data_IF_752726087249
#
_entry.id   IF_752726087249
#
_cell.length_a   1.000
_cell.length_b   1.000
_cell.length_c   1.000
_cell.angle_alpha   90.00
_cell.angle_beta   90.00
_cell.angle_gamma   90.00
#
_symmetry.space_group_name_H-M   'P 1'
#
loop_
_entity.id
_entity.type
_entity.pdbx_description
1 polymer ?
#
# COMPACT_ATOMS: atom_id res chain seq x y z
N UNK A 1 27.15 -10.62 -16.88
CA UNK A 1 26.21 -9.88 -16.90
C UNK A 1 24.90 -10.51 -17.05
N UNK A 2 24.05 -10.91 -15.88
CA UNK A 2 22.74 -11.31 -15.70
C UNK A 2 21.94 -10.90 -16.51
N UNK A 3 21.47 -11.09 -17.70
CA UNK A 3 19.98 -10.13 -17.99
C UNK A 3 18.52 -11.10 -17.61
N UNK A 4 18.26 -10.74 -16.38
CA UNK A 4 16.99 -11.11 -15.39
C UNK A 4 16.29 -9.99 -16.01
N UNK A 5 15.10 -10.42 -15.96
CA UNK A 5 13.41 -9.44 -16.19
C UNK A 5 13.11 -8.50 -15.25
N UNK A 6 12.88 -7.75 -15.18
CA UNK A 6 12.27 -7.25 -13.89
C UNK A 6 10.68 -7.06 -13.50
N UNK A 7 9.92 -7.94 -14.37
CA UNK A 7 8.34 -8.08 -13.91
C UNK A 7 7.94 -9.56 -14.36
N UNK A 8 7.89 -10.09 -13.00
CA UNK A 8 7.04 -11.40 -13.14
C UNK A 8 8.77 -12.39 -12.57
N UNK A 9 10.06 -11.66 -12.53
CA UNK A 9 11.10 -12.65 -12.45
C UNK A 9 11.26 -11.66 -11.23
N UNK A 10 11.81 -10.56 -11.45
CA UNK A 10 12.80 -9.53 -9.73
C UNK A 10 11.43 -9.44 -9.54
N UNK A 11 10.38 -8.63 -9.65
CA UNK A 11 9.24 -7.92 -8.82
C UNK A 11 7.71 -8.99 -9.11
N UNK A 12 7.10 -9.07 -8.05
CA UNK A 12 5.68 -9.86 -8.11
C UNK A 12 4.86 -9.72 -9.10
N UNK A 13 4.99 -8.44 -10.17
CA UNK A 13 4.09 -8.02 -11.27
C UNK A 13 3.41 -7.78 -11.04
N UNK A 14 2.96 -6.85 -9.23
CA UNK A 14 2.13 -6.80 -8.69
C UNK A 14 2.17 -5.51 -8.05
N UNK A 15 0.90 -4.50 -8.38
CA UNK A 15 1.42 -2.92 -7.49
C UNK A 15 0.58 -3.10 -6.36
N UNK A 16 1.34 -2.69 -5.45
CA UNK A 16 0.91 -3.21 -4.02
C UNK A 16 1.23 -1.09 -3.55
N UNK A 17 0.57 -0.73 -2.72
CA UNK A 17 0.95 0.36 -1.74
C UNK A 17 2.08 0.21 -1.22
N UNK A 18 2.69 1.16 -1.23
CA UNK A 18 4.36 0.86 -0.15
C UNK A 18 4.31 2.21 0.71
N UNK A 19 4.17 3.70 0.10
CA UNK A 19 4.48 4.56 0.99
C UNK A 19 3.46 5.69 1.15
N UNK A 20 2.64 6.22 1.78
CA UNK A 20 1.75 7.13 1.59
C UNK A 20 2.32 8.64 2.52
N UNK A 21 1.61 9.33 1.57
CA UNK A 21 2.21 11.07 2.20
C UNK A 21 0.77 11.76 2.16
N UNK A 22 1.04 12.32 4.19
CA UNK A 22 0.13 13.32 4.62
C UNK A 22 0.40 13.71 5.46
N UNK A 23 0.04 15.26 6.15
CA UNK A 23 -0.06 15.79 7.19
C UNK A 23 1.68 15.92 7.41
N UNK A 24 2.57 16.42 6.39
CA UNK A 24 3.76 16.48 6.46
C UNK A 24 4.70 15.28 6.74
N UNK A 25 4.21 14.17 7.05
CA UNK A 25 4.94 12.59 7.28
C UNK A 25 4.29 11.78 6.17
N UNK A 26 5.55 10.96 6.23
CA UNK A 26 5.51 9.60 5.77
C UNK A 26 5.15 8.47 6.49
N UNK A 27 4.22 7.75 5.58
CA UNK A 27 3.56 6.80 6.30
C UNK A 27 3.93 5.45 5.55
N UNK A 28 4.43 4.12 6.12
CA UNK A 28 4.72 3.14 5.20
C UNK A 28 3.21 2.04 5.41
N UNK A 29 2.37 1.86 4.34
CA UNK A 29 1.88 0.56 4.40
C UNK A 29 2.08 -0.87 4.73
N UNK A 30 3.69 -1.40 4.87
CA UNK A 30 4.17 -2.22 4.90
C UNK A 30 5.26 -2.07 5.97
N UNK A 31 5.45 -3.03 6.99
CA UNK A 31 6.92 -3.04 7.49
C UNK A 31 7.92 -3.49 6.89
N UNK A 32 8.71 -2.44 6.01
CA UNK A 32 9.78 -2.68 5.42
C UNK A 32 11.00 -2.71 6.27
N UNK A 33 12.27 -3.47 6.23
CA UNK A 33 13.24 -3.58 6.77
C UNK A 33 14.50 -2.28 6.36
N UNK A 34 13.10 -1.19 5.81
CA UNK A 34 14.29 -0.11 5.82
C UNK A 34 13.46 1.03 6.65
N UNK A 35 13.86 0.55 8.03
CA UNK A 35 13.97 1.66 9.20
C UNK A 35 14.56 3.06 8.75
N UNK A 36 13.54 3.59 8.61
CA UNK A 36 14.14 5.16 8.07
C UNK A 36 13.31 5.65 9.50
N UNK A 37 13.89 6.48 10.07
CA UNK A 37 13.46 6.92 11.40
C UNK A 37 12.53 8.23 11.29
N UNK A 38 11.97 8.52 10.39
CA UNK A 38 11.09 9.46 9.80
C UNK A 38 10.21 8.98 9.11
N UNK A 39 9.75 7.71 8.92
CA UNK A 39 8.67 7.48 8.56
C UNK A 39 8.05 6.25 9.34
N UNK A 40 6.63 6.80 9.69
CA UNK A 40 6.20 5.96 10.46
C UNK A 40 5.19 4.92 10.07
N UNK A 41 4.71 4.14 11.00
CA UNK A 41 3.85 2.93 10.69
C UNK A 41 2.20 3.62 10.15
N UNK A 42 1.36 3.08 9.49
CA UNK A 42 0.25 3.65 8.52
C UNK A 42 -0.76 3.38 10.11
N UNK A 43 -1.27 4.48 10.33
CA UNK A 43 -2.86 4.19 11.50
C UNK A 43 -3.95 5.05 10.71
N UNK A 44 -5.04 4.19 10.85
CA UNK A 44 -6.15 4.91 10.14
C UNK A 44 -6.53 6.01 11.12
N UNK A 45 -5.79 5.97 12.43
CA UNK A 45 -6.18 7.18 13.11
C UNK A 45 -5.33 8.30 12.94
N UNK A 46 -3.98 8.46 12.43
CA UNK A 46 -3.90 9.51 12.10
C UNK A 46 -4.30 10.73 11.31
N UNK A 47 -4.10 12.06 11.54
CA UNK A 47 -4.82 13.02 11.62
C UNK A 47 -5.07 12.97 9.52
N UNK A 48 -6.13 12.96 9.09
CA UNK A 48 -6.23 12.81 7.58
C UNK A 48 -5.97 12.20 6.69
N UNK A 49 -5.68 10.30 7.84
CA UNK A 49 -5.63 9.04 7.01
C UNK A 49 -6.77 8.68 6.84
N UNK A 50 -7.86 8.66 7.62
CA UNK A 50 -9.39 8.19 7.23
C UNK A 50 -10.13 8.59 5.98
N UNK A 51 -9.91 9.88 5.40
CA UNK A 51 -10.25 10.49 4.68
C UNK A 51 -9.46 9.81 3.30
N UNK A 52 -8.10 10.03 3.65
CA UNK A 52 -7.30 9.64 2.59
C UNK A 52 -7.91 7.97 2.18
N UNK A 53 -8.23 7.18 2.63
CA UNK A 53 -8.91 5.89 2.70
C UNK A 53 -9.82 5.95 2.04
N UNK A 54 -10.72 6.98 2.63
CA UNK A 54 -12.15 7.04 1.80
C UNK A 54 -12.02 7.63 0.35
N UNK A 55 -11.21 8.63 -0.09
CA UNK A 55 -10.80 9.10 -1.16
C UNK A 55 -10.91 8.06 -1.90
N UNK A 56 -9.36 6.89 -2.06
CA UNK A 56 -9.06 6.00 -2.39
C UNK A 56 -9.91 4.88 -2.46
N UNK A 57 -10.95 4.38 -1.48
CA UNK A 57 -12.03 3.52 -1.71
C UNK A 57 -13.03 4.39 -2.96
N UNK A 58 -13.51 5.37 -2.49
CA UNK A 58 -14.69 6.12 -3.80
C UNK A 58 -14.33 6.40 -4.71
N UNK A 59 -13.54 6.55 -4.89
CA UNK A 59 -12.73 6.99 -6.36
C UNK A 59 -12.16 5.96 -7.36
N UNK A 60 -12.46 5.03 -6.60
CA UNK A 60 -11.77 3.60 -6.88
C UNK A 60 -13.00 2.67 -8.30
N UNK A 61 -12.45 2.20 -9.67
CA UNK A 61 -12.94 1.95 -10.15
C UNK A 61 -13.00 -0.12 -10.26
N UNK A 62 -11.97 -0.13 -9.29
CA UNK A 62 -11.99 -1.39 -8.27
C UNK A 62 -13.09 -2.43 -8.36
N UNK A 63 -13.30 -3.88 -8.64
CA UNK A 63 -14.41 -4.54 -9.09
C UNK A 63 -13.40 -5.88 -8.53
N UNK A 64 -14.20 -6.58 -7.14
CA UNK A 64 -13.52 -8.04 -7.04
C UNK A 64 -14.49 -8.97 -7.66
N UNK A 65 -13.56 -9.71 -8.27
CA UNK A 65 -14.75 -11.09 -9.54
C UNK A 65 -14.80 -11.90 -8.58
N UNK A 66 -14.58 -12.08 -7.82
CA UNK A 66 -15.41 -13.54 -6.48
C UNK A 66 -15.40 -12.36 -4.94
N UNK A 67 -16.59 -13.11 -4.75
CA UNK A 67 -17.39 -12.65 -3.50
C UNK A 67 -17.38 -13.65 -2.70
N UNK A 68 -16.88 -14.92 -2.70
CA UNK A 68 -16.66 -16.53 -1.76
C UNK A 68 -15.76 -16.31 -1.15
N UNK A 69 -14.90 -15.61 -1.22
CA UNK A 69 -13.49 -15.29 -0.36
C UNK A 69 -14.22 -14.74 0.88
N UNK A 70 -13.97 -15.30 2.11
CA UNK A 70 -14.45 -14.61 3.44
C UNK A 70 -12.90 -13.61 3.60
N UNK A 71 -13.36 -12.26 3.96
CA UNK A 71 -12.28 -10.98 4.57
C UNK A 71 -11.92 -11.24 5.98
N UNK A 72 -12.18 -12.86 6.60
CA UNK A 72 -11.22 -12.86 7.76
C UNK A 72 -9.82 -12.71 7.96
N UNK A 73 -9.53 -11.65 9.25
CA UNK A 73 -8.42 -10.96 9.47
C UNK A 73 -7.86 -9.92 9.09
#
# INVERSE_FOLDING_TARGET
MHATDKTGMLTRNQMTVTNLWGGLRMFSAFQSNNNDTETTQFDLNAPGMSEMVDIAALNSRVKFDKTDVPFDK
#
